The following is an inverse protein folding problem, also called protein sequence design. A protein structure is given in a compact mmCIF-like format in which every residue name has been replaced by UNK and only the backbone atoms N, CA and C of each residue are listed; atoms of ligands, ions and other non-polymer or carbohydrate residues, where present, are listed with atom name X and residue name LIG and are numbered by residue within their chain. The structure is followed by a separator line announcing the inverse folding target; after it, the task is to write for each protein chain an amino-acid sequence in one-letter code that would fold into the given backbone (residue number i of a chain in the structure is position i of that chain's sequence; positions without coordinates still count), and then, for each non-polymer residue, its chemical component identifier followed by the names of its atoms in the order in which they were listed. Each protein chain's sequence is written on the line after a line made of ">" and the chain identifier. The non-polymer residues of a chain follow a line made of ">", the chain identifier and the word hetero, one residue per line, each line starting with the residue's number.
data_IF_115536557772
#
_entry.id   IF_115536557772
#
_cell.length_a   1.000
_cell.length_b   1.000
_cell.length_c   1.000
_cell.angle_alpha   90.00
_cell.angle_beta   90.00
_cell.angle_gamma   90.00
#
_symmetry.space_group_name_H-M   'P 1'
#
loop_
_entity.id
_entity.type
_entity.pdbx_description
1 polymer ?
#
# COMPACT_ATOMS: atom_id res chain seq x y z
N UNK A 1 18.02 -4.06 42.96
CA UNK A 1 18.09 -3.03 41.95
C UNK A 1 17.96 -4.23 40.95
N UNK A 2 16.26 -4.56 40.08
CA UNK A 2 16.62 -5.39 39.75
C UNK A 2 15.64 -4.89 38.34
N UNK A 3 16.53 -4.95 37.18
CA UNK A 3 16.17 -4.84 35.93
C UNK A 3 16.23 -5.31 34.84
N UNK A 4 14.52 -5.90 34.96
CA UNK A 4 14.13 -7.11 34.01
C UNK A 4 13.59 -6.03 33.06
N UNK A 5 14.13 -6.40 31.66
CA UNK A 5 14.43 -6.26 30.52
C UNK A 5 13.42 -5.82 29.32
N UNK A 6 13.76 -5.22 28.19
CA UNK A 6 12.39 -5.26 27.01
C UNK A 6 13.56 -5.36 26.01
N UNK A 7 14.55 -6.65 26.05
CA UNK A 7 15.42 -6.58 24.24
C UNK A 7 14.23 -6.08 23.50
N UNK A 8 14.53 -5.13 22.31
CA UNK A 8 14.53 -5.05 20.91
C UNK A 8 14.94 -6.22 20.18
N UNK A 9 13.65 -7.44 20.15
CA UNK A 9 14.18 -8.31 19.43
C UNK A 9 14.40 -7.66 18.04
N UNK A 10 15.37 -7.32 17.22
CA UNK A 10 15.81 -7.41 15.78
C UNK A 10 14.96 -8.39 15.23
N UNK A 11 13.96 -7.86 14.27
CA UNK A 11 13.14 -8.93 13.69
C UNK A 11 13.99 -9.15 12.50
N UNK A 12 14.78 -10.52 12.19
CA UNK A 12 15.25 -10.68 11.37
C UNK A 12 14.43 -11.19 9.94
N UNK A 13 15.75 -10.48 8.77
CA UNK A 13 15.17 -10.04 7.58
C UNK A 13 14.07 -10.29 7.32
N UNK A 14 12.41 -9.78 6.44
CA UNK A 14 11.55 -10.26 6.66
C UNK A 14 11.91 -11.29 5.16
N UNK A 15 11.51 -12.34 4.96
CA UNK A 15 10.97 -13.37 3.38
C UNK A 15 12.11 -13.69 2.92
N UNK A 16 11.79 -15.16 3.14
CA UNK A 16 12.53 -16.45 2.63
C UNK A 16 11.24 -16.59 1.15
N UNK A 17 11.66 -16.43 0.11
CA UNK A 17 10.76 -16.63 -0.98
C UNK A 17 10.54 -17.97 -0.24
N UNK A 18 9.39 -18.82 -0.57
CA UNK A 18 9.33 -20.61 -0.73
C UNK A 18 9.20 -20.85 -2.51
N UNK A 19 10.13 -21.87 -3.01
CA UNK A 19 9.70 -22.06 -4.19
C UNK A 19 8.53 -23.06 -4.63
N UNK A 20 7.97 -22.32 -5.40
CA UNK A 20 6.69 -22.80 -5.84
C UNK A 20 6.69 -24.11 -6.87
N UNK A 21 6.32 -25.35 -6.37
CA UNK A 21 6.19 -26.82 -7.09
C UNK A 21 4.89 -26.56 -8.14
N UNK A 22 4.98 -27.07 -9.24
CA UNK A 22 4.25 -27.05 -10.34
C UNK A 22 2.74 -27.01 -10.25
N UNK A 23 1.63 -26.31 -10.36
CA UNK A 23 0.32 -26.26 -10.20
C UNK A 23 -0.30 -24.79 -10.46
N UNK A 24 -1.19 -25.00 -11.80
CA UNK A 24 -1.81 -24.00 -12.77
C UNK A 24 -1.51 -22.58 -12.26
N UNK A 25 -0.46 -22.05 -13.38
CA UNK A 25 0.23 -20.46 -13.50
C UNK A 25 -0.91 -19.51 -12.86
N UNK A 26 -1.08 -19.08 -12.00
CA UNK A 26 -1.78 -18.26 -11.61
C UNK A 26 -1.63 -17.03 -12.08
N UNK A 27 -1.93 -15.98 -12.77
CA UNK A 27 -1.65 -14.79 -13.65
C UNK A 27 -1.21 -13.96 -12.11
N UNK A 28 -0.21 -12.89 -12.59
CA UNK A 28 1.05 -12.74 -10.95
C UNK A 28 -0.09 -11.10 -11.50
N UNK A 29 -1.06 -10.48 -10.65
CA UNK A 29 -1.64 -9.03 -10.62
C UNK A 29 -0.79 -8.04 -10.15
N UNK A 30 -0.51 -6.88 -10.37
CA UNK A 30 0.27 -6.04 -9.82
C UNK A 30 -1.35 -5.25 -8.71
N UNK A 31 -0.37 -5.01 -7.67
CA UNK A 31 -1.49 -4.46 -6.41
C UNK A 31 -0.73 -3.35 -6.35
N UNK A 32 -1.44 -2.52 -6.39
CA UNK A 32 -1.88 -0.67 -5.44
C UNK A 32 -1.30 -0.55 -3.95
N UNK A 33 -0.53 -0.24 -3.24
CA UNK A 33 -0.52 0.19 -1.90
C UNK A 33 -1.02 1.49 -1.61
N UNK A 34 -1.55 1.70 -0.42
CA UNK A 34 -2.15 2.66 0.10
C UNK A 34 -1.43 3.28 1.18
N UNK A 35 -1.39 4.41 1.79
CA UNK A 35 -0.37 5.20 2.67
C UNK A 35 -1.31 4.44 4.06
N UNK A 36 -2.62 4.31 4.12
CA UNK A 36 -3.46 3.61 5.34
C UNK A 36 -2.85 1.77 5.37
N UNK A 37 -2.14 1.24 4.95
CA UNK A 37 -1.58 0.19 5.17
C UNK A 37 -0.20 0.31 5.71
N UNK A 38 0.85 1.28 4.20
CA UNK A 38 2.21 1.47 4.94
C UNK A 38 2.05 1.72 6.31
N UNK A 39 0.97 2.95 6.94
CA UNK A 39 0.97 3.01 8.49
C UNK A 39 0.65 2.16 9.05
N UNK A 40 -0.31 1.39 9.05
CA UNK A 40 -0.42 0.45 10.00
C UNK A 40 0.19 -0.69 9.98
N UNK A 41 0.62 -1.62 8.52
CA UNK A 41 2.31 -2.17 8.48
C UNK A 41 3.12 -1.61 9.89
N UNK A 42 3.74 -0.24 9.60
CA UNK A 42 4.63 -0.18 10.04
C UNK A 42 4.40 -0.20 11.99
N UNK A 43 3.71 0.46 12.35
CA UNK A 43 2.98 0.82 13.33
C UNK A 43 2.70 -0.54 14.31
N UNK A 44 2.92 -0.96 15.30
CA UNK A 44 3.00 -2.37 15.97
C UNK A 44 1.45 -2.13 16.83
N UNK A 45 1.05 -1.00 17.23
CA UNK A 45 0.02 -0.51 17.81
C UNK A 45 -1.01 -0.59 17.36
N UNK A 46 -1.19 -0.53 16.12
CA UNK A 46 -2.51 -0.65 15.16
C UNK A 46 -3.00 -2.07 15.60
N UNK A 47 -4.28 -1.52 15.16
CA UNK A 47 -5.02 -3.05 15.24
C UNK A 47 -5.19 -3.30 14.21
N UNK A 48 -5.25 -3.07 13.10
CA UNK A 48 -5.04 -3.19 11.97
C UNK A 48 -3.02 -3.92 11.28
N UNK A 49 -2.72 -3.96 12.39
CA UNK A 49 -0.98 -4.49 11.75
C UNK A 49 -0.92 -5.86 11.07
N UNK A 50 -1.50 -6.53 12.16
CA UNK A 50 -1.43 -7.93 11.57
C UNK A 50 -2.16 -8.25 10.24
N UNK A 51 -2.91 -7.49 10.05
CA UNK A 51 -3.99 -8.05 8.36
C UNK A 51 -3.24 -7.24 7.57
N UNK A 52 -2.39 -6.53 7.79
CA UNK A 52 -1.74 -5.03 6.25
C UNK A 52 -0.40 -6.05 6.56
N UNK A 53 0.39 -6.40 7.63
CA UNK A 53 1.39 -7.23 7.07
C UNK A 53 0.83 -8.32 6.46
N UNK A 54 0.09 -9.06 7.15
CA UNK A 54 -0.34 -10.60 6.45
C UNK A 54 -0.89 -10.16 4.86
N UNK A 55 -1.67 -9.21 4.77
CA UNK A 55 -2.08 -9.26 3.22
C UNK A 55 -0.67 -8.70 2.14
N UNK A 56 0.09 -7.61 2.62
CA UNK A 56 1.51 -7.70 2.13
C UNK A 56 2.61 -8.65 1.43
N UNK A 57 2.04 -9.97 2.80
CA UNK A 57 2.82 -11.13 2.41
C UNK A 57 2.17 -12.03 1.70
N UNK A 58 1.31 -11.69 1.81
CA UNK A 58 0.40 -12.89 0.71
C UNK A 58 -0.20 -12.31 -0.55
N UNK A 59 0.42 -10.83 -1.04
CA UNK A 59 0.17 -10.79 -2.35
C UNK A 59 1.11 -11.33 -3.20
N UNK A 60 -0.02 -11.91 -4.48
CA UNK A 60 0.91 -12.81 -5.61
C UNK A 60 1.45 -11.29 -6.77
N UNK A 61 2.54 -10.92 -6.03
CA UNK A 61 2.89 -9.86 -7.53
C UNK A 61 3.74 -8.80 -7.51
N UNK A 62 3.82 -7.66 -7.89
CA UNK A 62 4.18 -6.62 -7.79
C UNK A 62 3.67 -5.94 -6.74
N UNK A 63 3.87 -5.31 -5.89
CA UNK A 63 3.52 -4.31 -4.96
C UNK A 63 4.12 -2.77 -5.49
N UNK A 64 2.89 -2.40 -6.14
CA UNK A 64 3.07 -0.98 -6.65
C UNK A 64 2.46 0.56 -5.72
N UNK A 65 3.27 1.46 -5.49
CA UNK A 65 3.37 3.00 -4.40
C UNK A 65 3.68 3.86 -5.33
N UNK A 66 2.23 4.43 -5.39
CA UNK A 66 2.36 6.23 -5.79
C UNK A 66 3.63 7.11 -4.84
N UNK A 67 4.48 7.39 -5.57
CA UNK A 67 5.32 8.33 -4.98
C UNK A 67 4.12 9.21 -4.52
N UNK A 68 3.12 9.92 -4.09
CA UNK A 68 2.26 10.57 -3.25
C UNK A 68 1.70 9.82 -2.49
N UNK A 69 1.74 8.77 -2.35
CA UNK A 69 1.55 7.67 -1.06
C UNK A 69 2.68 7.29 -0.19
N UNK A 70 4.18 7.18 -0.53
CA UNK A 70 4.85 7.13 -0.31
C UNK A 70 5.53 8.58 0.50
N UNK A 71 5.03 9.71 0.22
CA UNK A 71 5.31 10.76 0.84
C UNK A 71 4.72 11.29 1.90
N UNK A 72 3.56 10.77 2.15
CA UNK A 72 2.17 10.84 2.68
C UNK A 72 2.60 9.91 3.69
N UNK A 73 3.08 8.47 3.71
CA UNK A 73 3.27 7.30 4.52
C UNK A 73 4.53 7.81 5.89
N UNK A 74 5.32 8.77 4.53
CA UNK A 74 6.61 9.23 5.40
C UNK A 74 6.65 10.54 6.40
N UNK A 75 5.78 11.30 5.91
CA UNK A 75 4.79 12.18 6.99
C UNK A 75 4.59 11.40 8.25
N UNK A 76 3.37 10.49 7.95
CA UNK A 76 2.83 10.06 8.95
C UNK A 76 3.41 8.86 9.62
N UNK A 77 4.23 8.42 9.52
CA UNK A 77 5.49 7.94 10.29
C UNK A 77 6.25 8.70 11.08
N UNK A 78 7.27 9.28 10.40
CA UNK A 78 7.60 10.16 11.31
C UNK A 78 7.03 10.77 12.80
N UNK A 79 5.49 11.07 12.43
CA UNK A 79 4.91 11.60 13.63
C UNK A 79 4.70 10.49 14.61
N UNK A 80 5.04 9.43 14.52
CA UNK A 80 5.16 8.54 15.37
C UNK A 80 6.02 8.30 16.30
N UNK A 81 7.16 9.16 15.93
CA UNK A 81 8.37 9.07 16.50
C UNK A 81 9.54 8.30 16.36
N UNK A 82 9.16 7.09 15.72
CA UNK A 82 10.07 5.90 15.82
C UNK A 82 10.79 5.77 14.39
N UNK A 83 11.97 6.43 14.56
CA UNK A 83 12.26 6.73 13.51
C UNK A 83 13.46 5.42 13.16
N UNK A 84 13.57 4.40 14.01
CA UNK A 84 14.13 2.91 13.49
C UNK A 84 13.12 2.28 12.50
N UNK A 85 11.20 2.86 12.11
CA UNK A 85 10.44 2.10 12.36
C UNK A 85 10.32 2.61 10.79
N UNK A 86 10.69 3.66 10.44
CA UNK A 86 10.83 4.58 9.64
C UNK A 86 12.18 4.03 8.52
N UNK A 87 12.94 3.78 9.23
CA UNK A 87 13.69 3.97 8.38
C UNK A 87 13.63 2.12 7.89
N UNK A 88 13.14 0.98 8.57
CA UNK A 88 13.18 -0.15 8.44
C UNK A 88 11.86 -0.14 7.45
N UNK A 89 10.69 1.01 7.27
CA UNK A 89 9.55 1.16 6.09
C UNK A 89 10.29 1.29 4.77
N UNK A 90 11.01 2.39 4.90
CA UNK A 90 11.77 3.05 3.38
C UNK A 90 12.56 1.64 3.02
N UNK A 91 13.38 1.35 3.51
CA UNK A 91 14.15 -0.56 3.31
C UNK A 91 13.26 -1.20 2.54
N UNK A 92 12.15 -1.53 3.14
CA UNK A 92 11.02 -2.47 3.05
C UNK A 92 10.54 -2.46 1.38
N UNK A 93 10.48 -1.17 1.41
CA UNK A 93 9.75 -0.41 -0.04
C UNK A 93 10.73 -0.35 -0.79
N UNK A 94 12.41 -0.28 -0.95
CA UNK A 94 13.00 -0.31 -1.49
C UNK A 94 13.21 -1.53 -2.48
N UNK A 95 13.50 -2.57 -1.21
CA UNK A 95 13.60 -3.72 -1.60
C UNK A 95 12.38 -5.10 -2.10
N UNK A 96 11.43 -4.54 -1.92
CA UNK A 96 10.30 -5.32 -1.84
C UNK A 96 9.01 -4.52 -2.84
N UNK A 97 9.10 -3.04 -3.12
CA UNK A 97 7.87 -2.92 -3.76
C UNK A 97 8.27 -1.85 -4.86
N UNK A 98 7.35 -1.49 -5.69
CA UNK A 98 8.02 -0.80 -7.03
C UNK A 98 7.45 0.81 -6.61
N UNK A 99 8.13 2.10 -6.48
CA UNK A 99 7.79 3.58 -6.69
C UNK A 99 7.42 3.77 -7.79
N UNK A 100 6.45 4.16 -8.13
CA UNK A 100 6.08 4.10 -9.64
C UNK A 100 6.26 5.59 -10.49
N UNK A 101 6.59 5.98 -11.52
CA UNK A 101 6.99 7.14 -11.89
C UNK A 101 5.40 7.93 -11.67
N UNK A 102 5.22 9.48 -11.86
CA UNK A 102 4.12 9.83 -11.57
C UNK A 102 4.24 10.95 -12.53
N UNK A 103 3.74 11.43 -13.71
CA UNK A 103 4.10 11.91 -14.99
C UNK A 103 2.60 13.33 -14.84
N UNK A 104 2.98 14.76 -15.73
CA UNK A 104 2.13 15.05 -15.69
C UNK A 104 0.69 14.60 -16.38
N UNK A 105 0.68 13.61 -17.42
CA UNK A 105 -0.19 13.08 -18.07
C UNK A 105 -1.24 12.35 -16.87
N UNK A 106 -0.23 11.97 -15.53
CA UNK A 106 -0.98 10.96 -14.77
C UNK A 106 -1.68 12.23 -13.67
N UNK A 107 -0.97 13.65 -14.03
CA UNK A 107 -1.82 14.29 -12.75
C UNK A 107 -2.93 14.79 -13.72
N UNK A 108 -2.94 14.99 -14.90
CA UNK A 108 -3.98 15.56 -15.84
C UNK A 108 -5.29 14.71 -15.41
N UNK A 109 -5.11 13.33 -15.66
CA UNK A 109 -5.85 11.96 -15.26
C UNK A 109 -6.34 12.37 -13.78
N UNK A 110 -5.63 12.62 -12.57
CA UNK A 110 -5.98 12.59 -11.87
C UNK A 110 -6.80 13.97 -11.13
N UNK A 111 -6.64 15.10 -11.69
CA UNK A 111 -7.22 16.27 -12.04
C UNK A 111 -8.82 15.64 -12.01
N UNK A 112 -8.68 14.95 -13.58
CA UNK A 112 -9.89 14.43 -13.22
C UNK A 112 -10.70 13.50 -12.67
N UNK A 113 -9.84 12.81 -11.76
CA UNK A 113 -10.75 12.05 -10.90
C UNK A 113 -11.17 12.59 -9.59
N UNK A 114 -10.46 13.61 -9.61
CA UNK A 114 -10.65 14.88 -8.23
C UNK A 114 -11.38 15.29 -8.51
N UNK A 115 -12.13 15.92 -9.74
CA UNK A 115 -13.19 16.68 -9.65
C UNK A 115 -14.51 15.77 -9.76
N UNK A 116 -14.11 14.75 -10.68
CA UNK A 116 -15.47 13.22 -10.93
C UNK A 116 -16.08 13.24 -8.99
N UNK A 117 -15.23 12.81 -8.34
CA UNK A 117 -15.40 12.45 -6.59
C UNK A 117 -14.93 13.42 -5.83
N UNK A 118 -15.77 15.12 -6.48
CA UNK A 118 -15.12 15.93 -5.55
C UNK A 118 -16.31 15.93 -4.00
N UNK A 119 -17.45 15.33 -4.28
CA UNK A 119 -18.05 15.11 -2.58
C UNK A 119 -17.54 14.31 -1.89
N UNK A 120 -16.19 13.39 -1.88
CA UNK A 120 -15.70 12.57 -1.30
C UNK A 120 -14.30 12.93 -0.77
N UNK A 121 -13.89 13.88 -1.39
CA UNK A 121 -12.47 14.70 -0.97
C UNK A 121 -11.64 13.54 -0.87
N UNK A 122 -11.14 12.70 -1.97
CA UNK A 122 -10.56 12.18 -2.10
C UNK A 122 -8.99 12.52 -2.15
N UNK A 123 -8.78 13.75 -2.78
CA UNK A 123 -7.14 14.65 -2.90
C UNK A 123 -6.57 13.74 -3.52
N UNK A 124 -5.33 14.29 -3.71
CA UNK A 124 -4.49 13.66 -4.83
C UNK A 124 -3.37 12.66 -4.99
N UNK A 125 -3.46 12.09 -3.57
CA UNK A 125 -2.85 10.66 -2.74
C UNK A 125 -4.14 9.60 -3.28
N UNK A 126 -5.25 9.89 -3.17
CA UNK A 126 -5.84 8.31 -3.68
C UNK A 126 -6.52 8.24 -5.40
N UNK A 127 -6.45 10.36 -5.97
CA UNK A 127 -6.75 10.03 -7.27
C UNK A 127 -4.96 9.08 -7.98
N UNK A 128 -4.23 9.33 -7.15
CA UNK A 128 -3.06 8.62 -8.02
C UNK A 128 -3.00 6.97 -7.72
N UNK A 129 -3.93 6.60 -6.63
CA UNK A 129 -3.86 5.31 -6.87
C UNK A 129 -5.36 4.92 -8.28
N UNK A 130 -6.22 5.55 -8.31
CA UNK A 130 -7.22 5.23 -9.11
C UNK A 130 -6.51 5.32 -10.66
N UNK A 131 -5.38 6.54 -11.11
CA UNK A 131 -4.34 6.67 -12.23
C UNK A 131 -3.75 5.08 -12.54
N UNK A 132 -2.97 5.02 -11.49
CA UNK A 132 -1.83 3.97 -11.37
C UNK A 132 -2.60 2.95 -11.72
N UNK A 133 -3.90 2.50 -10.84
CA UNK A 133 -4.54 1.08 -11.66
C UNK A 133 -5.06 1.00 -12.55
N UNK A 134 -4.81 1.75 -13.17
CA UNK A 134 -5.86 1.86 -14.93
C UNK A 134 -3.83 1.25 -15.77
N UNK A 135 -3.11 2.20 -15.43
CA UNK A 135 -1.51 2.23 -15.80
C UNK A 135 -1.32 0.88 -15.75
N UNK A 136 -1.32 0.24 -14.23
CA UNK A 136 -0.84 -1.26 -13.93
C UNK A 136 -1.71 -2.37 -14.41
N UNK A 137 -2.77 -2.32 -15.05
CA UNK A 137 -3.85 -2.39 -15.47
C UNK A 137 -4.45 -3.90 -14.38
N UNK A 138 -4.66 -3.33 -13.38
CA UNK A 138 -4.98 -3.64 -11.63
C UNK A 138 -6.28 -3.30 -11.24
N UNK A 139 -7.18 -4.06 -10.67
CA UNK A 139 -8.52 -2.95 -9.70
C UNK A 139 -7.63 -3.66 -8.31
N UNK A 140 -6.72 -4.33 -7.99
CA UNK A 140 -6.46 -4.35 -6.41
C UNK A 140 -6.05 -3.68 -5.98
N UNK A 141 -6.48 -3.15 -4.65
CA UNK A 141 -6.03 -2.06 -3.59
C UNK A 141 -5.59 -2.91 -2.72
N UNK A 142 -4.37 -2.48 -1.84
CA UNK A 142 -4.38 -2.70 -0.45
C UNK A 142 -4.24 -1.03 -0.09
N UNK A 143 -5.81 -1.23 1.11
CA UNK A 143 -6.01 -0.03 2.04
C UNK A 143 -7.32 -0.22 2.86
N UNK A 144 -7.05 0.52 3.94
CA UNK A 144 -7.87 0.57 4.99
C UNK A 144 -9.34 0.89 4.88
N UNK A 145 -8.77 1.96 3.81
CA UNK A 145 -10.00 3.24 3.72
C UNK A 145 -11.07 2.71 2.18
N UNK A 146 -11.74 1.35 2.62
CA UNK A 146 -12.44 0.63 2.41
C UNK A 146 -13.71 1.52 1.29
N UNK A 147 -14.24 2.42 2.20
CA UNK A 147 -15.59 3.15 2.16
C UNK A 147 -15.11 4.56 0.41
N UNK A 148 -14.09 4.65 0.76
CA UNK A 148 -13.78 6.10 -0.55
C UNK A 148 -13.57 5.04 -1.67
N UNK A 149 -12.84 4.08 -1.75
CA UNK A 149 -12.48 3.78 -3.14
C UNK A 149 -13.65 2.31 -3.47
N UNK A 150 -15.05 1.97 -2.42
CA UNK A 150 -15.86 1.34 -3.05
C UNK A 150 -16.66 2.33 -3.97
N UNK A 151 -16.59 3.77 -3.72
CA UNK A 151 -17.74 4.67 -4.40
C UNK A 151 -16.97 5.04 -5.32
N UNK A 152 -15.27 4.76 -6.02
CA UNK A 152 -14.91 4.96 -7.12
C UNK A 152 -14.47 4.32 -8.24
N UNK A 153 -14.91 4.25 -9.73
CA UNK A 153 -15.13 3.32 -10.39
C UNK A 153 -13.68 3.01 -10.82
N UNK A 154 -13.05 1.99 -11.31
CA UNK A 154 -11.77 1.99 -12.35
C UNK A 154 -11.77 2.52 -13.23
N UNK A 155 -10.76 3.33 -13.83
CA UNK A 155 -10.37 4.32 -15.02
C UNK A 155 -10.48 2.92 -16.39
N UNK A 156 -9.96 1.91 -16.44
CA UNK A 156 -9.73 1.21 -17.71
C UNK A 156 -10.62 0.01 -17.53
N UNK A 157 -10.33 -0.91 -17.23
CA UNK A 157 -11.61 -2.18 -16.51
C UNK A 157 -11.55 -2.91 -15.71
N UNK A 158 -12.72 -3.24 -15.20
CA UNK A 158 -13.23 -3.98 -13.89
C UNK A 158 -14.80 -3.07 -13.46
N UNK A 159 -15.47 -3.48 -13.12
CA UNK A 159 -16.51 -3.14 -12.10
C UNK A 159 -16.55 -2.21 -10.85
N UNK A 160 -15.42 -2.48 -10.56
CA UNK A 160 -15.10 -2.26 -8.82
C UNK A 160 -13.76 -2.41 -8.96
N UNK A 161 -13.00 -1.95 -7.92
CA UNK A 161 -12.02 -2.28 -7.22
C UNK A 161 -11.89 -3.55 -6.02
N UNK A 162 -10.97 -4.45 -6.37
CA UNK A 162 -10.64 -5.33 -4.84
C UNK A 162 -9.97 -4.91 -3.84
N UNK A 163 -10.36 -4.60 -2.91
CA UNK A 163 -10.12 -4.15 -1.82
C UNK A 163 -9.32 -4.89 -0.76
N UNK A 164 -8.27 -4.64 -0.34
CA UNK A 164 -7.66 -5.85 0.71
C UNK A 164 -6.71 -4.84 1.68
N UNK A 165 -6.70 -5.69 2.87
CA UNK A 165 -7.27 -6.90 3.80
C UNK A 165 -8.96 -6.73 3.44
N UNK A 166 -9.41 -7.62 3.05
CA UNK A 166 -11.18 -7.90 2.68
C UNK A 166 -11.57 -7.70 4.45
N UNK A 167 -12.19 -7.32 4.84
CA UNK A 167 -13.09 -7.29 5.79
C UNK A 167 -13.12 -8.67 7.21
#
# INVERSE_FOLDING_TARGET
>A
MANTGCGYHTHDGYIRRLGLAAGRVRSVVDTLVDTSVLVSATNAREAAHRRCLAALTATLGRLVISPLVLAEADYMIARLGQVPAEVAMLQDIRDNMTVAQFSNDDLDQAITVVEQYTDLNIGITDASIVVLAARYHTTRILTLDHKHFQAIMPLASGDHFTLLPSS
#
